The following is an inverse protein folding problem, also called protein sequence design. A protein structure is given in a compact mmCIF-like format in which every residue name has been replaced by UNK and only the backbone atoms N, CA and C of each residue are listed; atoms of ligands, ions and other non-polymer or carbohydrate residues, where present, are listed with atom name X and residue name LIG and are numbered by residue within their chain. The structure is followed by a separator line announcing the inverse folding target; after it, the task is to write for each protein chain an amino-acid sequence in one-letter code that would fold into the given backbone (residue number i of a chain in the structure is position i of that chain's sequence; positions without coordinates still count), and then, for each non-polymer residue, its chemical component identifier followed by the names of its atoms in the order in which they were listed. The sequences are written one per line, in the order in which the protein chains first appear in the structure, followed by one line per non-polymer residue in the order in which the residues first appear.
data_IF_438872273095
#
_entry.id   IF_438872273095
#
_cell.length_a   1.000
_cell.length_b   1.000
_cell.length_c   1.000
_cell.angle_alpha   90.00
_cell.angle_beta   90.00
_cell.angle_gamma   90.00
#
_symmetry.space_group_name_H-M   'P 1'
#
loop_
_entity.id
_entity.type
_entity.pdbx_description
1 polymer ?
#
# COMPACT_ATOMS: atom_id res chain seq x y z
N UNK A 1 -3.60 -13.96 5.20
CA UNK A 1 -4.25 -12.81 4.01
C UNK A 1 -3.25 -12.52 3.09
N UNK A 2 -3.48 -12.31 1.67
CA UNK A 2 -2.68 -12.29 0.31
C UNK A 2 -1.91 -11.19 0.77
N UNK A 3 -0.69 -11.15 0.03
CA UNK A 3 0.27 -10.11 -0.17
C UNK A 3 -0.44 -8.55 -0.52
N UNK A 4 -1.40 -8.60 -1.12
CA UNK A 4 -1.85 -7.51 -2.08
C UNK A 4 -3.06 -6.67 -0.86
N UNK A 5 -3.28 -7.62 -0.16
CA UNK A 5 -4.53 -7.21 0.77
C UNK A 5 -3.58 -6.39 1.79
N UNK A 6 -2.43 -7.20 2.40
CA UNK A 6 -1.62 -6.29 3.30
C UNK A 6 -0.90 -5.23 2.73
N UNK A 7 -0.76 -5.11 1.45
CA UNK A 7 -0.18 -4.13 0.51
C UNK A 7 -1.23 -2.74 0.62
N UNK A 8 -2.40 -2.86 0.64
CA UNK A 8 -3.54 -2.44 0.33
C UNK A 8 -4.03 -1.90 1.66
N UNK A 9 -4.38 -2.05 2.74
CA UNK A 9 -4.15 -2.31 3.80
C UNK A 9 -3.28 -1.41 5.03
N UNK A 10 -2.25 -1.01 4.02
CA UNK A 10 -0.87 0.31 4.77
C UNK A 10 -1.11 1.10 3.21
N UNK A 11 -2.11 1.41 2.60
CA UNK A 11 -1.91 2.17 1.86
C UNK A 11 -2.73 3.78 2.12
N UNK A 12 -2.00 4.73 2.05
CA UNK A 12 -2.57 5.79 2.34
C UNK A 12 -1.82 7.03 3.16
N UNK A 13 -1.97 8.05 2.30
CA UNK A 13 -1.09 9.24 3.75
C UNK A 13 -1.02 9.01 4.89
N UNK A 14 -2.37 9.20 5.29
CA UNK A 14 -2.73 8.97 7.26
C UNK A 14 -2.03 7.91 7.36
N UNK A 15 -1.93 6.74 6.69
CA UNK A 15 -1.16 5.34 7.47
C UNK A 15 0.58 5.69 6.57
N UNK A 16 1.23 6.39 6.14
CA UNK A 16 2.35 6.42 5.76
C UNK A 16 2.77 7.68 7.18
N UNK A 17 1.84 9.02 7.22
CA UNK A 17 2.18 9.20 8.29
C UNK A 17 1.89 9.07 10.06
N UNK A 18 1.24 8.32 10.50
CA UNK A 18 1.02 6.84 11.55
C UNK A 18 2.69 6.30 11.73
N UNK A 19 2.90 6.09 10.72
CA UNK A 19 3.81 5.01 9.89
C UNK A 19 3.46 3.42 10.80
N UNK A 20 2.24 3.45 10.30
CA UNK A 20 2.12 2.48 10.45
C UNK A 20 2.60 1.06 10.15
N UNK A 21 1.85 0.17 10.58
CA UNK A 21 3.07 -1.75 10.29
C UNK A 21 2.14 -2.67 10.71
N UNK A 22 2.05 -3.62 9.67
CA UNK A 22 1.91 -4.93 10.09
C UNK A 22 2.79 -5.84 9.20
N UNK A 23 3.04 -6.88 10.60
CA UNK A 23 3.94 -7.85 9.86
C UNK A 23 2.46 -9.70 9.69
N UNK A 24 2.60 -9.71 8.44
CA UNK A 24 2.11 -10.85 8.19
C UNK A 24 3.19 -11.87 7.41
N UNK A 25 3.58 -13.36 7.70
CA UNK A 25 3.67 -14.10 7.01
C UNK A 25 5.20 -14.04 7.30
N UNK A 26 6.03 -13.32 7.95
CA UNK A 26 7.47 -13.13 8.68
C UNK A 26 7.48 -11.81 7.86
N UNK A 27 6.71 -10.91 6.67
CA UNK A 27 7.37 -9.91 6.20
C UNK A 27 6.47 -9.07 6.76
N UNK A 28 7.44 -7.35 6.53
CA UNK A 28 6.86 -6.29 7.78
C UNK A 28 6.03 -5.50 6.05
N UNK A 29 5.08 -5.17 6.39
CA UNK A 29 4.62 -4.31 5.20
C UNK A 29 4.13 -2.62 6.15
N UNK A 30 4.94 -1.50 5.42
CA UNK A 30 4.85 -0.21 5.99
C UNK A 30 3.68 0.26 5.26
N UNK A 31 3.14 1.73 6.20
CA UNK A 31 2.16 2.48 5.73
C UNK A 31 3.04 3.30 4.27
N UNK A 32 2.96 3.10 3.25
CA UNK A 32 2.49 3.82 1.94
C UNK A 32 1.89 4.73 1.29
N UNK A 33 2.40 5.56 0.52
CA UNK A 33 1.52 6.78 -1.16
C UNK A 33 1.94 6.81 -1.85
N UNK A 34 1.27 7.40 -2.66
CA UNK A 34 1.83 8.04 -4.04
C UNK A 34 1.44 9.32 -3.52
N UNK A 35 2.16 10.55 -3.49
CA UNK A 35 1.99 11.75 -3.74
C UNK A 35 0.38 12.22 -4.85
N UNK A 36 0.07 13.32 -4.09
CA UNK A 36 -1.24 13.31 -5.01
C UNK A 36 -2.66 12.23 -4.96
N UNK A 37 -2.35 11.21 -4.62
CA UNK A 37 -3.06 9.95 -4.24
C UNK A 37 -3.17 9.42 -2.64
N UNK A 38 -4.07 10.22 -1.96
CA UNK A 38 -3.79 10.12 -0.47
C UNK A 38 -4.19 9.13 -0.01
N UNK A 39 -5.73 8.62 -0.85
CA UNK A 39 -6.84 7.81 -0.45
C UNK A 39 -6.66 6.07 -1.44
N UNK A 40 -6.76 5.27 -0.73
CA UNK A 40 -7.20 3.77 -1.72
C UNK A 40 -7.74 3.77 -2.38
N UNK A 41 -8.74 4.46 -2.08
CA UNK A 41 -10.10 4.42 -3.65
C UNK A 41 -9.42 5.07 -4.35
N UNK A 42 -8.42 6.09 -4.65
CA UNK A 42 -8.02 6.43 -5.58
C UNK A 42 -6.98 5.84 -6.04
N UNK A 43 -6.26 4.87 -5.25
CA UNK A 43 -5.17 4.09 -6.09
C UNK A 43 -6.05 3.07 -6.53
N UNK A 44 -7.07 2.57 -6.21
CA UNK A 44 -8.00 1.52 -7.12
C UNK A 44 -8.80 1.27 -7.93
N UNK A 45 -8.84 3.20 -8.13
CA UNK A 45 -9.62 3.94 -9.38
C UNK A 45 -8.65 3.88 -10.88
N UNK A 46 -7.41 4.30 -10.52
CA UNK A 46 -6.31 4.04 -11.58
C UNK A 46 -5.74 3.33 -11.59
N UNK A 47 -5.39 2.17 -10.98
CA UNK A 47 -4.55 1.07 -10.94
C UNK A 47 -4.96 -0.37 -10.67
N UNK A 48 -4.89 -1.33 -11.80
CA UNK A 48 -5.67 -2.81 -11.22
C UNK A 48 -4.43 -3.17 -10.25
N UNK A 49 -5.12 -4.40 -9.25
CA UNK A 49 -4.20 -4.95 -8.41
C UNK A 49 -2.88 -5.49 -8.49
N UNK A 50 -2.80 -5.83 -9.92
CA UNK A 50 -1.27 -6.46 -10.74
C UNK A 50 -0.68 -4.94 -10.75
N UNK A 51 -0.74 -3.87 -11.23
CA UNK A 51 -0.04 -2.54 -11.15
C UNK A 51 0.55 -2.19 -10.31
N UNK A 52 -0.34 -2.13 -8.87
CA UNK A 52 -0.48 -1.99 -7.40
C UNK A 52 0.76 -2.57 -7.00
N UNK A 53 0.59 -3.85 -7.37
CA UNK A 53 1.91 -5.18 -6.50
C UNK A 53 3.43 -4.67 -7.81
N UNK A 54 2.93 -4.23 -8.74
CA UNK A 54 4.84 -3.79 -9.45
C UNK A 54 4.90 -2.14 -8.79
N UNK A 55 4.81 -1.45 -8.60
CA UNK A 55 4.30 -0.38 -7.93
C UNK A 55 4.90 -0.40 -6.76
N UNK A 56 4.49 -1.33 -5.48
CA UNK A 56 4.88 -1.19 -4.23
C UNK A 56 6.30 -2.20 -4.18
N UNK A 57 6.59 -2.81 -5.35
CA UNK A 57 7.80 -3.88 -5.40
C UNK A 57 9.34 -2.66 -6.11
N UNK A 58 8.57 -2.31 -6.85
CA UNK A 58 9.62 -1.06 -7.11
C UNK A 58 10.22 0.03 -6.28
N UNK A 59 9.61 -0.33 -5.07
CA UNK A 59 10.47 0.56 -3.73
C UNK A 59 10.31 2.50 -3.22
N UNK A 60 8.81 2.36 -3.78
CA UNK A 60 8.07 3.94 -3.54
C UNK A 60 7.93 3.68 -2.76
#
# INVERSE_FOLDING_TARGET
MKKIDAILKCYGKEKFEQKFEVKIDGELFTGWYIYGLDKKEQLLQWFSKKQILEIYESGI
#
